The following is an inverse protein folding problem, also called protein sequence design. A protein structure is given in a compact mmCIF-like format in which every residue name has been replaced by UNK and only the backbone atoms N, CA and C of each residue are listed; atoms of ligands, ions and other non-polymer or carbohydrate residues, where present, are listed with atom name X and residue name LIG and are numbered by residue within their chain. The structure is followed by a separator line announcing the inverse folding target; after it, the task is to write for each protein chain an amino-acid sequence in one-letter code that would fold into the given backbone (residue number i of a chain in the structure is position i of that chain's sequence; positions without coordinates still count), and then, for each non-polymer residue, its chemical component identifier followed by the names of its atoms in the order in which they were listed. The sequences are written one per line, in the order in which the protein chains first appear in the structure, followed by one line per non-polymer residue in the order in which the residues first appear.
data_IF_671414526275
#
_entry.id   IF_671414526275
#
_cell.length_a   1.000
_cell.length_b   1.000
_cell.length_c   1.000
_cell.angle_alpha   90.00
_cell.angle_beta   90.00
_cell.angle_gamma   90.00
#
_symmetry.space_group_name_H-M   'P 1'
#
loop_
_entity.id
_entity.type
_entity.pdbx_description
1 polymer ?
#
# COMPACT_ATOMS: atom_id res chain seq x y z
N UNK A 1 8.11 7.31 16.94
CA UNK A 1 6.82 7.88 16.42
C UNK A 1 5.71 7.71 15.93
N UNK A 2 4.02 7.37 16.56
CA UNK A 2 3.18 6.32 16.77
C UNK A 2 2.19 7.44 15.46
N UNK A 3 1.55 6.72 15.22
CA UNK A 3 0.56 7.18 13.45
C UNK A 3 -0.33 6.26 13.02
N UNK A 4 -1.16 6.49 12.70
CA UNK A 4 -2.40 5.87 12.14
C UNK A 4 -1.97 6.06 10.73
N UNK A 5 -2.19 4.92 9.88
CA UNK A 5 -2.22 4.92 8.46
C UNK A 5 -3.24 4.14 7.54
N UNK A 6 -3.41 4.90 5.88
CA UNK A 6 -4.59 4.18 5.38
C UNK A 6 -3.86 3.85 4.38
N UNK A 7 -4.35 2.39 4.07
CA UNK A 7 -3.20 1.57 2.80
C UNK A 7 -4.22 1.10 2.01
N UNK A 8 -3.99 1.14 0.94
CA UNK A 8 -4.89 0.77 -0.50
C UNK A 8 -4.07 -0.39 -1.33
N UNK A 9 -5.14 -1.16 -1.10
CA UNK A 9 -5.12 -3.01 -2.05
C UNK A 9 -6.11 -2.28 -3.18
N UNK A 10 -5.32 -1.45 -4.30
CA UNK A 10 -5.98 -1.13 -5.27
C UNK A 10 -5.93 -2.29 -6.38
N UNK A 11 -7.56 -3.21 -6.88
CA UNK A 11 -7.16 -4.08 -7.97
C UNK A 11 -8.24 -3.35 -9.21
N UNK A 12 -7.17 -3.81 -10.10
CA UNK A 12 -7.78 -2.74 -11.60
C UNK A 12 -8.67 -4.57 -12.28
N UNK A 13 -9.40 -3.65 -13.74
CA UNK A 13 -10.33 -5.44 -14.43
C UNK A 13 -9.44 -6.42 -14.25
N UNK A 14 -8.51 -7.03 -14.19
CA UNK A 14 -7.84 -7.95 -14.54
C UNK A 14 -6.92 -8.44 -13.10
N UNK A 15 -7.56 -8.11 -12.12
CA UNK A 15 -7.20 -8.62 -10.86
C UNK A 15 -6.00 -8.01 -10.20
N UNK A 16 -5.12 -7.36 -10.85
CA UNK A 16 -3.82 -7.18 -10.60
C UNK A 16 -3.83 -5.81 -9.82
N UNK A 17 -3.13 -6.30 -8.56
CA UNK A 17 -2.87 -4.86 -7.38
C UNK A 17 -1.53 -4.04 -7.91
N UNK A 18 -2.02 -2.76 -7.67
CA UNK A 18 -1.16 -1.49 -7.60
C UNK A 18 -0.08 -1.66 -6.85
N UNK A 19 1.21 -1.90 -6.71
CA UNK A 19 2.45 -1.48 -5.59
C UNK A 19 3.25 -0.58 -6.30
N UNK A 20 3.78 -0.01 -5.13
CA UNK A 20 4.88 1.30 -5.75
C UNK A 20 6.24 0.43 -4.77
N UNK A 21 7.19 1.08 -5.46
CA UNK A 21 8.88 0.59 -5.74
C UNK A 21 9.30 1.39 -4.54
N UNK A 22 9.91 0.78 -3.31
CA UNK A 22 10.92 2.08 -2.71
C UNK A 22 12.24 1.62 -2.55
N UNK A 23 13.27 2.19 -1.78
CA UNK A 23 14.11 1.79 -1.28
C UNK A 23 14.25 2.95 -0.35
N UNK A 24 15.79 2.39 0.45
CA UNK A 24 15.94 3.21 1.94
C UNK A 24 16.53 4.43 1.57
N UNK A 25 16.48 5.37 2.02
CA UNK A 25 17.49 6.25 1.66
C UNK A 25 18.69 6.39 1.44
N UNK A 26 19.14 6.11 2.63
CA UNK A 26 20.18 6.02 3.14
C UNK A 26 21.03 4.39 2.57
N UNK A 27 20.31 3.46 2.21
CA UNK A 27 21.15 2.40 1.50
C UNK A 27 19.83 1.90 0.23
N UNK A 28 20.23 2.78 -0.58
CA UNK A 28 19.15 2.74 -2.02
C UNK A 28 19.37 1.39 -2.35
N UNK A 29 20.43 0.13 -1.87
CA UNK A 29 20.36 -1.09 -2.79
C UNK A 29 19.15 -1.70 -2.12
N UNK A 30 18.74 -1.45 -0.73
CA UNK A 30 17.80 -2.38 -0.12
C UNK A 30 16.50 -1.50 -0.60
N UNK A 31 15.66 -2.32 -1.17
CA UNK A 31 14.70 -2.42 -1.73
C UNK A 31 13.45 -2.93 -1.68
N UNK A 32 12.31 -2.69 -1.55
CA UNK A 32 10.72 -3.20 -1.43
C UNK A 32 9.64 -2.73 -2.65
N UNK A 33 8.65 -3.74 -2.15
CA UNK A 33 7.36 -3.09 -2.48
C UNK A 33 6.03 -3.21 -1.58
N UNK A 34 5.59 -2.21 -2.06
CA UNK A 34 4.17 -1.91 -0.82
C UNK A 34 3.47 -1.53 -1.53
N UNK A 35 2.29 -1.13 -1.20
CA UNK A 35 0.56 -0.69 -1.41
C UNK A 35 0.86 0.69 -1.69
N UNK A 36 -0.04 1.24 -2.10
CA UNK A 36 -0.37 2.88 -1.99
C UNK A 36 -0.88 3.43 -0.80
N UNK A 37 -0.70 4.34 -0.23
CA UNK A 37 -0.86 4.56 1.14
C UNK A 37 -0.16 5.59 2.15
N UNK A 38 -0.49 6.27 3.24
CA UNK A 38 0.70 7.34 4.18
C UNK A 38 -0.62 7.33 5.14
N UNK A 39 0.23 8.56 5.70
CA UNK A 39 -0.25 8.87 7.32
C UNK A 39 -1.96 9.40 7.04
N UNK A 40 -2.53 9.50 8.37
CA UNK A 40 -3.88 10.01 8.70
C UNK A 40 -3.55 11.16 9.11
N UNK A 41 -3.81 12.42 8.54
CA UNK A 41 -3.85 13.96 9.23
C UNK A 41 -4.38 14.40 10.22
N UNK A 42 -4.25 14.98 10.75
CA UNK A 42 -5.74 15.72 11.77
C UNK A 42 -6.73 16.19 11.62
N UNK A 43 -7.73 14.91 12.03
CA UNK A 43 -8.77 15.31 12.21
C UNK A 43 -9.60 14.69 10.73
N UNK A 44 -8.44 14.00 10.45
CA UNK A 44 -9.12 13.42 8.81
C UNK A 44 -9.41 11.53 8.86
N UNK A 45 -10.31 11.94 8.37
CA UNK A 45 -10.54 9.78 8.05
C UNK A 45 -10.06 8.87 7.62
N UNK A 46 -9.69 7.92 7.90
CA UNK A 46 -8.86 6.77 7.12
C UNK A 46 -9.43 6.28 5.41
N UNK A 47 -10.46 6.66 5.53
CA UNK A 47 -10.98 6.60 4.13
C UNK A 47 -10.55 8.32 2.91
N UNK A 48 -10.73 9.20 4.01
CA UNK A 48 -10.28 10.31 3.24
C UNK A 48 -8.70 10.47 3.10
N UNK A 49 -7.55 9.73 4.03
CA UNK A 49 -6.70 9.82 3.86
C UNK A 49 -6.23 9.11 2.90
N UNK A 50 -6.95 7.37 2.75
CA UNK A 50 -6.99 6.75 1.59
C UNK A 50 -7.04 7.03 0.23
N UNK A 51 -7.93 7.65 -0.14
CA UNK A 51 -7.74 8.67 -1.28
C UNK A 51 -7.33 9.76 -1.45
N UNK A 52 -7.03 10.73 -1.18
CA UNK A 52 -5.49 11.66 -0.86
C UNK A 52 -4.43 10.86 -1.30
N UNK A 53 -3.88 9.92 -0.32
CA UNK A 53 -2.46 9.51 -0.71
C UNK A 53 -2.50 8.70 -1.91
N UNK A 54 -3.41 8.00 -2.31
CA UNK A 54 -4.00 7.22 -3.70
C UNK A 54 -3.75 8.32 -5.14
N UNK A 55 -4.57 9.17 -4.84
CA UNK A 55 -4.32 10.68 -6.11
C UNK A 55 -2.75 11.24 -5.92
N UNK A 56 -2.28 11.50 -4.98
CA UNK A 56 -0.90 12.18 -4.35
C UNK A 56 0.18 11.18 -4.87
N UNK A 57 0.28 9.94 -4.89
CA UNK A 57 1.53 9.06 -5.61
C UNK A 57 1.36 8.40 -6.61
N UNK A 58 -0.70 8.77 -7.15
CA UNK A 58 -0.20 7.57 -8.11
C UNK A 58 -1.10 8.48 -9.57
N UNK A 59 -2.18 9.21 -9.23
CA UNK A 59 -2.75 10.13 -9.74
C UNK A 59 -4.20 9.97 -9.83
N UNK A 60 -4.74 8.84 -9.33
CA UNK A 60 -5.61 8.09 -9.64
C UNK A 60 -7.11 8.53 -8.52
N UNK A 61 -7.68 9.28 -9.27
CA UNK A 61 -9.05 9.72 -8.55
C UNK A 61 -10.20 9.13 -8.47
N UNK A 62 -10.32 8.29 -10.14
CA UNK A 62 -11.48 7.82 -10.28
C UNK A 62 -11.27 6.14 -9.36
N UNK A 63 -12.11 5.88 -8.32
CA UNK A 63 -11.55 4.82 -7.25
C UNK A 63 -13.20 4.50 -6.56
N UNK A 64 -13.34 3.35 -6.63
CA UNK A 64 -14.34 2.87 -6.28
C UNK A 64 -13.35 2.11 -4.64
N UNK A 65 -13.84 2.77 -3.28
CA UNK A 65 -13.22 2.31 -2.23
C UNK A 65 -14.31 1.43 -1.62
N UNK A 66 -13.64 -0.20 -1.37
CA UNK A 66 -14.79 -0.72 -0.78
C UNK A 66 -14.33 -0.65 1.14
N UNK A 67 -14.66 -2.10 1.45
CA UNK A 67 -14.08 -2.24 2.97
C UNK A 67 -12.97 -2.33 2.87
N UNK A 68 -12.48 -2.24 4.76
CA UNK A 68 -11.10 -2.15 5.27
C UNK A 68 -10.98 -3.85 5.52
N UNK A 69 -10.16 -4.37 4.50
CA UNK A 69 -9.80 -5.83 4.19
C UNK A 69 -9.17 -6.37 6.11
N UNK A 70 -7.84 -5.71 5.80
CA UNK A 70 -7.13 -5.89 7.02
C UNK A 70 -6.37 -4.90 7.77
N UNK A 71 -6.02 -5.33 9.10
CA UNK A 71 -5.31 -3.99 10.10
C UNK A 71 -4.17 -4.75 10.56
N UNK A 72 -2.88 -3.93 10.93
CA UNK A 72 -1.51 -5.00 11.44
C UNK A 72 -0.67 -2.94 11.89
N UNK A 73 0.05 -3.66 12.86
CA UNK A 73 0.79 -2.48 13.03
C UNK A 73 2.12 -3.15 12.54
N UNK A 74 3.09 -2.26 12.00
CA UNK A 74 4.31 -1.99 11.57
C UNK A 74 5.20 -1.34 12.64
N UNK A 75 6.28 -1.61 12.55
CA UNK A 75 7.85 -0.74 13.00
C UNK A 75 8.83 -0.96 12.50
N UNK A 76 9.32 -0.09 11.66
CA UNK A 76 9.96 0.19 10.59
C UNK A 76 11.03 1.51 10.94
N UNK A 77 12.34 1.31 10.35
CA UNK A 77 13.18 2.54 10.48
C UNK A 77 13.24 3.33 8.87
N UNK A 78 12.78 4.74 8.95
CA UNK A 78 12.77 5.39 7.74
C UNK A 78 12.99 6.81 8.13
N UNK A 79 14.57 7.25 7.31
CA UNK A 79 14.86 8.53 6.88
C UNK A 79 15.85 8.87 8.67
N UNK A 80 16.11 7.98 9.32
CA UNK A 80 16.91 7.79 10.75
C UNK A 80 16.18 8.13 11.78
N UNK A 81 14.84 7.42 11.29
CA UNK A 81 13.36 7.83 12.62
C UNK A 81 12.94 6.19 12.68
N UNK A 82 12.36 6.13 13.91
CA UNK A 82 11.88 5.05 14.29
C UNK A 82 10.54 5.04 14.38
N UNK A 83 9.25 4.76 13.30
CA UNK A 83 8.16 4.68 13.08
C UNK A 83 7.64 3.58 13.89
N UNK A 84 6.07 3.58 14.62
CA UNK A 84 5.17 2.96 14.76
C UNK A 84 4.16 3.33 13.78
N UNK A 85 3.54 2.40 13.21
CA UNK A 85 2.19 2.80 12.05
C UNK A 85 1.34 1.35 12.13
N UNK A 86 0.43 1.83 12.67
CA UNK A 86 -1.34 0.62 13.11
C UNK A 86 -1.45 1.49 11.43
N UNK A 87 -2.07 0.40 10.74
CA UNK A 87 -2.19 0.38 8.84
C UNK A 87 -3.55 -0.35 9.09
N UNK A 88 -4.44 -0.05 8.03
CA UNK A 88 -5.82 -0.35 7.84
C UNK A 88 -5.95 0.04 6.20
N UNK A 89 -5.71 -1.27 5.56
CA UNK A 89 -5.72 -1.64 4.22
C UNK A 89 -7.05 -1.91 3.74
N UNK A 90 -7.72 -1.09 2.77
CA UNK A 90 -8.74 -0.87 2.40
C UNK A 90 -8.91 -1.19 0.73
N UNK A 91 -9.86 -1.99 0.36
CA UNK A 91 -9.71 -2.58 -1.12
C UNK A 91 -10.50 -1.31 -1.80
N UNK A 92 -9.93 -1.22 -2.98
CA UNK A 92 -10.31 -0.14 -3.75
C UNK A 92 -10.13 -1.24 -5.23
N UNK A 93 -11.17 -0.90 -5.91
CA UNK A 93 -11.31 -0.87 -7.90
C UNK A 93 -11.09 0.07 -8.54
N UNK A 94 -10.70 -0.30 -9.98
CA UNK A 94 -10.32 1.07 -10.63
C UNK A 94 -11.05 0.69 -12.03
N UNK A 95 -11.24 1.73 -13.26
CA UNK A 95 -11.29 1.16 -14.48
C UNK A 95 -9.78 1.41 -15.21
N UNK A 96 -9.41 1.86 -14.73
CA UNK A 96 -7.86 2.70 -15.47
C UNK A 96 -6.66 2.29 -14.73
N UNK A 97 -5.40 1.99 -15.83
CA UNK A 97 -4.56 1.30 -15.29
C UNK A 97 -3.18 2.71 -15.83
N UNK A 98 -3.64 3.64 -16.02
CA UNK A 98 -2.80 4.55 -16.28
C UNK A 98 -2.43 5.40 -15.32
N UNK A 99 -1.30 6.08 -14.61
CA UNK A 99 -0.54 6.43 -14.49
C UNK A 99 -0.39 8.12 -14.13
N UNK A 100 -0.63 9.05 -13.36
CA UNK A 100 -0.18 10.55 -13.23
C UNK A 100 0.36 10.76 -12.04
N UNK A 101 1.78 10.75 -12.23
CA UNK A 101 3.06 10.81 -11.14
C UNK A 101 3.26 12.13 -11.11
N UNK A 102 2.30 13.06 -11.74
CA UNK A 102 2.82 15.07 -11.69
C UNK A 102 2.84 14.77 -9.97
N UNK A 103 2.16 14.30 -9.26
CA UNK A 103 1.69 14.79 -7.90
C UNK A 103 2.73 14.43 -6.64
N UNK A 104 3.71 13.97 -6.83
CA UNK A 104 4.88 13.20 -5.82
C UNK A 104 5.20 14.30 -5.08
N UNK A 105 5.40 14.32 -3.57
CA UNK A 105 5.96 15.21 -2.64
C UNK A 105 7.85 14.59 -3.13
N UNK A 106 8.67 15.74 -2.44
CA UNK A 106 9.78 15.84 -2.86
C UNK A 106 10.46 14.53 -2.32
N UNK A 107 9.93 14.16 -1.09
CA UNK A 107 10.55 12.76 -0.21
C UNK A 107 9.67 11.39 -0.77
N UNK A 108 8.93 11.51 -1.41
CA UNK A 108 8.50 10.35 -2.62
C UNK A 108 9.33 10.24 -3.53
N UNK A 109 9.73 11.68 -4.46
CA UNK A 109 10.11 11.00 -5.17
C UNK A 109 11.53 10.88 -4.78
N UNK A 110 12.06 11.43 -3.56
CA UNK A 110 13.73 10.57 -3.51
C UNK A 110 13.30 9.11 -3.07
N UNK A 111 12.50 8.23 -2.66
CA UNK A 111 12.47 7.37 -2.47
C UNK A 111 11.78 5.81 -3.12
N UNK A 112 10.62 6.50 -3.94
CA UNK A 112 10.10 5.58 -4.72
C UNK A 112 10.16 5.81 -6.42
N UNK A 113 10.76 4.71 -6.45
CA UNK A 113 11.65 4.91 -7.82
C UNK A 113 10.42 3.61 -9.43
N UNK A 114 9.69 3.48 -8.90
CA UNK A 114 8.69 2.83 -9.82
C UNK A 114 6.93 2.42 -9.15
N UNK A 115 6.14 2.16 -9.99
CA UNK A 115 4.76 1.97 -10.20
C UNK A 115 4.65 0.46 -10.81
N UNK A 116 3.96 -0.35 -10.29
CA UNK A 116 3.86 -1.29 -11.50
C UNK A 116 2.77 -2.24 -10.93
N UNK A 117 1.49 -2.90 -12.26
CA UNK A 117 0.64 -3.94 -11.86
C UNK A 117 1.03 -5.05 -11.42
N UNK A 118 0.90 -5.98 -10.63
CA UNK A 118 1.36 -7.69 -10.60
C UNK A 118 -0.17 -8.32 -10.29
N UNK A 119 0.11 -8.97 -11.47
CA UNK A 119 -0.66 -10.70 -10.82
C UNK A 119 -0.43 -10.78 -9.57
N UNK A 120 -1.42 -11.69 -8.64
CA UNK A 120 -0.86 -12.69 -7.56
C UNK A 120 -0.16 -13.41 -8.20
N UNK A 121 -0.14 -14.60 -9.09
CA UNK A 121 0.92 -15.30 -9.69
C UNK A 121 2.30 -14.67 -9.62
N UNK A 122 1.95 -13.29 -10.19
CA UNK A 122 3.77 -12.86 -9.79
C UNK A 122 4.38 -12.71 -8.43
N UNK A 123 3.63 -12.32 -7.95
CA UNK A 123 3.61 -11.94 -6.53
C UNK A 123 4.38 -13.14 -5.89
N UNK A 124 3.27 -14.47 -5.68
CA UNK A 124 3.53 -16.03 -5.34
C UNK A 124 4.99 -16.34 -5.94
N UNK A 125 5.22 -15.83 -7.07
CA UNK A 125 6.88 -16.41 -8.10
C UNK A 125 7.78 -15.51 -7.40
N UNK A 126 7.78 -14.12 -6.80
CA UNK A 126 8.56 -13.45 -6.94
C UNK A 126 9.98 -13.64 -5.98
N UNK A 127 10.41 -13.16 -5.91
CA UNK A 127 12.00 -12.65 -5.18
C UNK A 127 11.74 -11.53 -4.71
N UNK A 128 11.19 -10.91 -4.87
CA UNK A 128 11.75 -9.20 -4.12
C UNK A 128 10.63 -9.23 -3.01
N UNK A 129 11.42 -8.15 -2.29
CA UNK A 129 10.70 -7.65 -1.03
C UNK A 129 9.34 -7.20 -1.35
N UNK A 130 7.95 -8.01 -0.65
CA UNK A 130 7.26 -7.15 -1.08
C UNK A 130 6.32 -7.21 0.54
N UNK A 131 5.69 -5.95 1.58
CA UNK A 131 5.39 -5.55 2.28
C UNK A 131 3.55 -5.67 2.41
N UNK A 132 3.02 -5.74 2.95
CA UNK A 132 3.11 -6.97 4.19
C UNK A 132 3.52 -8.00 3.35
N UNK A 133 3.97 -8.78 4.43
CA UNK A 133 5.19 -10.31 3.98
C UNK A 133 3.99 -11.12 3.33
N UNK A 134 3.16 -10.92 3.58
CA UNK A 134 2.06 -12.41 3.65
C UNK A 134 0.68 -11.45 2.39
N UNK A 135 1.35 -10.52 1.89
CA UNK A 135 0.58 -9.57 1.25
C UNK A 135 0.07 -10.74 -0.43
N UNK A 136 0.93 -11.57 -1.02
CA UNK A 136 0.54 -12.42 -1.90
C UNK A 136 -0.52 -13.36 -1.46
N UNK A 137 -0.23 -13.74 -0.30
CA UNK A 137 -1.52 -14.91 -0.14
C UNK A 137 -2.88 -14.36 0.88
N UNK A 138 -2.52 -13.46 1.10
CA UNK A 138 -4.10 -12.60 1.45
C UNK A 138 -4.52 -12.21 0.27
N UNK A 139 -4.10 -11.79 -0.95
CA UNK A 139 -4.54 -11.29 -2.44
C UNK A 139 -4.67 -12.41 -2.93
N UNK A 140 -4.26 -13.84 -2.58
CA UNK A 140 -5.02 -15.13 -3.13
C UNK A 140 -6.40 -15.33 -2.74
N UNK A 141 -6.24 -15.37 -1.01
CA UNK A 141 -7.57 -15.02 -0.21
C UNK A 141 -8.83 -14.48 -0.59
N UNK A 142 -7.95 -12.89 -1.24
CA UNK A 142 -9.06 -12.29 -1.33
C UNK A 142 -9.67 -12.19 -2.47
N UNK A 143 -8.98 -12.64 -3.68
CA UNK A 143 -9.35 -12.93 -5.17
C UNK A 143 -10.41 -13.92 -5.30
N UNK A 144 -9.88 -15.38 -4.39
CA UNK A 144 -10.85 -16.52 -4.14
C UNK A 144 -11.92 -16.37 -3.27
N UNK A 145 -12.01 -15.71 -2.60
CA UNK A 145 -13.20 -15.80 -1.12
C UNK A 145 -14.00 -14.24 -1.29
N UNK A 146 -13.52 -13.28 -1.75
CA UNK A 146 -14.14 -11.95 -1.52
C UNK A 146 -13.43 -11.19 -0.12
N UNK A 147 -13.85 -9.92 -0.15
CA UNK A 147 -13.32 -8.78 0.95
C UNK A 147 -14.33 -9.81 2.89
N UNK A 148 -13.40 -9.97 3.59
CA UNK A 148 -13.78 -10.22 5.10
C UNK A 148 -15.01 -9.54 5.03
N UNK A 149 -15.90 -10.20 5.78
CA UNK A 149 -17.38 -9.43 6.47
C UNK A 149 -16.55 -8.43 7.40
N UNK A 150 -15.15 -9.01 7.91
CA UNK A 150 -15.04 -7.88 9.35
C UNK A 150 -13.46 -7.59 8.73
N UNK A 151 -12.63 -6.58 9.36
CA UNK A 151 -11.04 -6.64 9.07
C UNK A 151 -10.40 -7.67 9.97
N UNK A 152 -9.26 -8.12 9.08
CA UNK A 152 -8.70 -9.78 9.41
C UNK A 152 -7.48 -9.03 10.61
N UNK A 153 -7.09 -8.74 11.50
CA UNK A 153 -5.98 -8.11 12.48
C UNK A 153 -4.62 -9.66 11.81
N UNK A 154 -3.74 -8.77 11.14
CA UNK A 154 -2.53 -9.37 10.60
C UNK A 154 -1.34 -9.29 11.77
N UNK A 155 -1.70 -8.74 12.67
CA UNK A 155 -0.40 -8.95 13.81
C UNK A 155 0.89 -7.43 13.91
N UNK A 156 1.93 -7.91 14.38
CA UNK A 156 2.85 -6.68 14.23
C UNK A 156 3.86 -7.34 13.42
N UNK A 157 4.03 -6.65 12.63
CA UNK A 157 5.53 -6.89 11.46
C UNK A 157 6.54 -6.06 11.99
N UNK A 158 8.11 -6.20 11.94
CA UNK A 158 9.38 -5.58 12.09
C UNK A 158 10.54 -5.85 11.10
N UNK A 159 10.97 -4.56 10.51
CA UNK A 159 11.60 -4.77 9.42
C UNK A 159 13.00 -5.06 10.13
#
# INVERSE_FOLDING_TARGET
MRRRAARVVLLDPADRILLLHGCEPADPSTTWWFTPGGGVEEGESLAAAARRELAEETGMTSVELGPVLWERTCSFAFDGRQWEQDEWYYLARTSTTEFDTGGHTELERRSVTGLRWWTCEELLSSRETVYPIRLAGLLRTLLDEGPPQFPIPLGTERD
#
